data_IF_410245484141
#
_entry.id   IF_410245484141
#
_cell.length_a   1.000
_cell.length_b   1.000
_cell.length_c   1.000
_cell.angle_alpha   90.00
_cell.angle_beta   90.00
_cell.angle_gamma   90.00
#
_symmetry.space_group_name_H-M   'P 1'
#
loop_
_entity.id
_entity.type
_entity.pdbx_description
1 polymer ?
#
# COMPACT_ATOMS: atom_id res chain seq x y z
N UNK A 1 37.76 -16.10 -14.79
CA UNK A 1 37.10 -16.29 -13.50
C UNK A 1 37.17 -15.81 -12.51
N UNK A 2 36.13 -14.90 -11.70
CA UNK A 2 35.96 -14.56 -11.00
C UNK A 2 34.65 -15.18 -10.18
N UNK A 3 34.99 -15.33 -8.57
CA UNK A 3 33.85 -16.13 -7.92
C UNK A 3 32.42 -15.31 -7.83
N UNK A 4 31.42 -16.22 -8.16
CA UNK A 4 30.00 -15.75 -8.41
C UNK A 4 29.70 -15.51 -6.44
N UNK A 5 28.55 -14.30 -6.04
CA UNK A 5 27.88 -14.81 -4.57
C UNK A 5 27.51 -16.59 -4.30
N UNK A 6 28.26 -16.68 -3.39
CA UNK A 6 27.77 -18.56 -2.52
C UNK A 6 25.96 -18.40 -2.48
N UNK A 7 25.68 -19.24 -3.24
CA UNK A 7 24.30 -19.42 -2.96
C UNK A 7 24.81 -20.34 -1.67
N UNK A 8 24.07 -19.62 -0.55
CA UNK A 8 23.53 -20.24 0.53
C UNK A 8 22.31 -20.97 0.45
N UNK A 9 22.69 -22.39 0.13
CA UNK A 9 21.68 -23.56 -0.06
C UNK A 9 20.86 -23.47 1.87
N UNK A 10 19.50 -22.63 1.62
CA UNK A 10 19.00 -22.97 3.12
C UNK A 10 18.44 -24.93 3.27
N UNK A 11 19.29 -25.17 3.46
CA UNK A 11 18.63 -26.75 3.16
C UNK A 11 17.83 -27.13 4.48
N UNK A 12 16.69 -26.84 4.51
CA UNK A 12 15.75 -27.79 5.30
C UNK A 12 14.17 -26.80 5.68
N UNK A 13 14.67 -25.97 4.63
CA UNK A 13 13.11 -24.86 4.56
C UNK A 13 12.26 -24.95 3.17
N UNK A 14 10.41 -24.95 3.97
CA UNK A 14 9.68 -25.51 2.51
C UNK A 14 9.59 -24.55 1.67
N UNK A 15 9.41 -24.61 0.75
CA UNK A 15 8.98 -23.20 -0.45
C UNK A 15 8.17 -23.53 -0.56
N UNK A 16 6.96 -21.87 -0.37
CA UNK A 16 6.09 -21.79 0.04
C UNK A 16 5.43 -21.67 -1.45
N UNK A 17 3.62 -22.10 -1.42
CA UNK A 17 2.87 -21.85 -2.82
C UNK A 17 1.60 -21.69 -2.19
N UNK A 18 0.35 -21.03 -3.00
CA UNK A 18 -1.08 -20.52 -2.93
C UNK A 18 -1.18 -21.71 -1.47
N UNK A 19 -1.30 -22.62 -1.76
CA UNK A 19 -1.73 -23.84 -1.27
C UNK A 19 -1.52 -24.22 0.37
N UNK A 20 -0.45 -24.28 0.29
CA UNK A 20 0.17 -24.57 1.81
C UNK A 20 0.33 -23.12 2.71
N UNK A 21 0.55 -22.05 2.02
CA UNK A 21 0.01 -20.73 2.95
C UNK A 21 -1.51 -21.18 3.41
N UNK A 22 -2.48 -21.06 2.55
CA UNK A 22 -4.16 -21.40 2.87
C UNK A 22 -3.94 -22.09 3.83
N UNK A 23 -3.55 -23.44 3.70
CA UNK A 23 -3.61 -24.50 5.07
C UNK A 23 -2.78 -24.00 6.38
N UNK A 24 -2.04 -23.71 6.50
CA UNK A 24 -1.34 -23.23 7.38
C UNK A 24 -1.62 -22.11 8.25
N UNK A 25 -2.07 -20.98 7.36
CA UNK A 25 -2.62 -19.91 7.96
C UNK A 25 -4.23 -19.18 7.51
N UNK A 26 -4.87 -20.38 6.81
CA UNK A 26 -6.14 -20.15 6.61
C UNK A 26 -7.28 -20.38 7.89
N UNK A 27 -8.15 -20.03 7.44
CA UNK A 27 -9.61 -19.79 8.81
C UNK A 27 -9.68 -21.24 9.33
N UNK A 28 -9.17 -22.28 8.75
CA UNK A 28 -9.29 -23.46 9.39
C UNK A 28 -8.26 -23.51 10.27
N UNK A 29 -6.95 -22.61 10.04
CA UNK A 29 -5.76 -23.23 10.37
C UNK A 29 -5.28 -23.56 12.15
N UNK A 30 -4.33 -23.78 12.55
CA UNK A 30 -4.23 -23.38 14.07
C UNK A 30 -3.47 -22.25 14.18
N UNK A 31 -2.59 -21.56 13.83
CA UNK A 31 -2.30 -19.79 13.39
C UNK A 31 -3.16 -19.52 13.53
N UNK A 32 -4.44 -19.10 12.57
CA UNK A 32 -5.63 -18.39 12.66
C UNK A 32 -6.63 -18.49 14.22
N UNK A 33 -7.01 -19.89 14.78
CA UNK A 33 -7.34 -19.96 15.49
C UNK A 33 -6.85 -19.90 16.79
N UNK A 34 -5.67 -19.42 17.27
CA UNK A 34 -4.75 -18.46 17.94
C UNK A 34 -4.34 -17.20 17.75
N UNK A 35 -4.34 -16.66 16.72
CA UNK A 35 -4.34 -15.78 16.63
C UNK A 35 -5.39 -14.36 16.15
N UNK A 36 -6.74 -15.29 15.92
CA UNK A 36 -8.02 -14.18 15.40
C UNK A 36 -8.75 -13.89 17.11
N UNK A 37 -8.66 -14.72 18.09
CA UNK A 37 -9.81 -14.27 19.32
C UNK A 37 -8.71 -13.30 19.93
N UNK A 38 -7.02 -13.33 20.06
CA UNK A 38 -6.68 -12.39 20.51
C UNK A 38 -6.50 -11.17 19.77
N UNK A 39 -6.25 -10.94 18.67
CA UNK A 39 -6.79 -9.63 17.93
C UNK A 39 -8.37 -8.99 18.07
N UNK A 40 -9.36 -9.81 17.82
CA UNK A 40 -10.48 -9.40 18.42
C UNK A 40 -10.25 -8.59 19.65
N UNK A 41 -9.59 -9.60 20.86
CA UNK A 41 -9.94 -9.17 22.20
C UNK A 41 -8.80 -7.40 22.14
N UNK A 42 -7.69 -7.36 21.27
CA UNK A 42 -7.37 -6.26 20.82
C UNK A 42 -7.87 -5.16 20.59
N UNK A 43 -8.34 -5.52 19.50
CA UNK A 43 -9.56 -4.32 18.44
C UNK A 43 -10.48 -4.01 19.90
N UNK A 44 -11.28 -4.99 20.64
CA UNK A 44 -12.48 -4.57 21.51
C UNK A 44 -11.70 -3.70 22.82
N UNK A 45 -10.25 -3.57 22.88
CA UNK A 45 -10.05 -2.92 23.54
C UNK A 45 -9.54 -1.45 23.48
N UNK A 46 -9.38 -1.29 22.19
CA UNK A 46 -9.09 0.13 21.77
C UNK A 46 -9.84 0.54 20.47
N UNK A 47 -10.95 -0.07 20.43
CA UNK A 47 -11.89 0.37 19.37
C UNK A 47 -12.46 1.94 19.34
N UNK A 48 -12.42 2.28 20.90
CA UNK A 48 -13.35 3.80 21.13
C UNK A 48 -11.91 4.78 20.70
N UNK A 49 -10.63 4.35 20.72
CA UNK A 49 -9.67 5.20 21.05
C UNK A 49 -10.05 6.20 19.61
N UNK A 50 -9.66 7.03 20.12
CA UNK A 50 -9.99 7.98 18.27
C UNK A 50 -9.59 7.81 16.85
N UNK A 51 -7.89 7.55 17.32
CA UNK A 51 -7.19 7.00 16.06
C UNK A 51 -7.76 5.53 15.94
N UNK A 52 -7.91 4.92 16.32
CA UNK A 52 -8.41 3.56 15.79
C UNK A 52 -10.09 3.72 15.14
N UNK A 53 -10.78 4.16 15.82
CA UNK A 53 -12.43 4.29 15.62
C UNK A 53 -12.59 4.98 14.19
N UNK A 54 -11.15 5.64 13.80
CA UNK A 54 -11.45 6.45 12.81
C UNK A 54 -10.38 5.72 11.89
N UNK A 55 -9.68 5.13 11.52
CA UNK A 55 -9.22 3.74 11.02
C UNK A 55 -10.47 2.89 10.33
N UNK A 56 -11.11 2.39 11.46
CA UNK A 56 -12.07 1.09 11.25
C UNK A 56 -13.40 1.81 10.40
N UNK A 57 -13.65 3.00 11.06
CA UNK A 57 -15.05 3.78 9.94
C UNK A 57 -14.65 4.02 8.81
N UNK A 58 -13.03 4.92 8.69
CA UNK A 58 -12.67 5.56 6.79
C UNK A 58 -12.68 3.49 6.53
N UNK A 59 -12.01 2.71 6.87
CA UNK A 59 -11.87 1.05 6.19
C UNK A 59 -13.34 1.04 5.49
N UNK A 60 -14.50 1.16 6.85
CA UNK A 60 -15.71 0.59 6.29
C UNK A 60 -15.71 1.56 4.72
N UNK A 61 -15.39 2.89 5.18
CA UNK A 61 -16.18 3.49 3.24
C UNK A 61 -15.51 2.84 2.13
N UNK A 62 -14.59 1.87 2.23
CA UNK A 62 -14.24 0.83 1.04
C UNK A 62 -14.93 -0.40 0.68
N UNK A 63 -15.66 -0.56 1.92
CA UNK A 63 -16.22 -1.73 1.59
C UNK A 63 -17.58 -1.98 0.96
N UNK A 64 -17.44 -1.08 -0.09
CA UNK A 64 -19.49 -0.74 -0.60
C UNK A 64 -20.16 -1.89 -1.08
N UNK A 65 -21.02 -2.09 -0.77
CA UNK A 65 -22.24 -2.60 -1.14
C UNK A 65 -22.43 -4.18 -0.36
N UNK A 66 -21.41 -4.08 0.56
CA UNK A 66 -22.09 -5.28 1.40
C UNK A 66 -22.84 -5.02 2.91
N UNK A 67 -24.13 -4.92 2.75
CA UNK A 67 -24.77 -4.92 4.01
C UNK A 67 -24.21 -6.12 5.29
N UNK A 68 -23.59 -5.59 6.06
CA UNK A 68 -23.49 -6.22 6.96
C UNK A 68 -23.24 -5.80 8.47
N UNK A 69 -24.01 -6.95 9.62
CA UNK A 69 -24.17 -6.34 10.73
C UNK A 69 -22.95 -5.54 11.34
N UNK A 70 -22.73 -5.02 12.43
CA UNK A 70 -21.75 -4.46 12.80
C UNK A 70 -20.61 -5.78 13.74
N UNK A 71 -21.46 -6.56 14.01
CA UNK A 71 -20.28 -7.55 14.26
C UNK A 71 -19.39 -8.60 13.08
N UNK A 72 -20.22 -8.36 12.08
CA UNK A 72 -19.41 -8.93 11.17
C UNK A 72 -18.73 -7.63 10.38
N UNK A 73 -19.16 -6.64 10.35
CA UNK A 73 -18.12 -5.34 10.03
C UNK A 73 -16.36 -5.52 10.80
N UNK A 74 -16.78 -5.70 12.28
CA UNK A 74 -15.46 -5.82 13.42
C UNK A 74 -14.74 -7.18 12.61
N UNK A 75 -15.59 -8.25 13.01
CA UNK A 75 -15.22 -9.76 12.25
C UNK A 75 -14.36 -9.35 10.94
N UNK A 76 -14.80 -8.93 10.18
CA UNK A 76 -14.14 -8.75 8.27
C UNK A 76 -12.94 -8.03 8.77
N UNK A 77 -12.98 -6.65 9.73
CA UNK A 77 -11.80 -5.84 9.76
C UNK A 77 -10.15 -6.61 10.49
N UNK A 78 -10.33 -7.51 11.48
CA UNK A 78 -9.95 -8.75 12.06
C UNK A 78 -9.25 -9.42 11.11
N UNK A 79 -9.83 -10.38 10.28
CA UNK A 79 -9.29 -11.16 9.39
C UNK A 79 -8.60 -10.03 8.25
N UNK A 80 -9.11 -9.37 7.73
CA UNK A 80 -8.08 -8.65 7.17
C UNK A 80 -7.01 -8.17 7.57
N UNK A 81 -7.08 -7.41 8.74
CA UNK A 81 -5.99 -7.42 9.75
C UNK A 81 -4.87 -8.19 9.70
N UNK A 82 -5.43 -9.55 9.89
CA UNK A 82 -4.43 -10.64 10.17
C UNK A 82 -3.76 -11.29 8.86
N UNK A 83 -4.68 -11.06 7.56
CA UNK A 83 -4.22 -11.01 6.29
C UNK A 83 -2.72 -9.88 5.90
N UNK A 84 -3.10 -9.00 6.00
CA UNK A 84 -2.49 -7.74 6.37
C UNK A 84 -1.04 -8.10 6.75
N UNK A 85 -0.91 -7.94 8.35
CA UNK A 85 0.23 -9.05 9.05
C UNK A 85 0.92 -9.64 8.45
N UNK A 86 0.21 -10.90 7.79
CA UNK A 86 1.37 -11.94 7.26
C UNK A 86 1.83 -11.08 5.86
N UNK A 87 1.20 -10.74 5.21
CA UNK A 87 1.66 -9.80 3.82
C UNK A 87 2.89 -8.73 4.27
N UNK A 88 3.06 -8.29 5.36
CA UNK A 88 4.36 -7.22 5.79
C UNK A 88 5.24 -8.32 6.36
N UNK A 89 5.06 -9.38 7.04
CA UNK A 89 5.81 -10.28 7.20
C UNK A 89 6.36 -11.30 6.55
N UNK A 90 6.07 -11.85 5.58
CA UNK A 90 6.26 -12.56 3.91
C UNK A 90 7.09 -11.41 3.29
N UNK A 91 7.08 -10.36 3.37
CA UNK A 91 7.54 -9.36 2.27
C UNK A 91 8.64 -8.82 3.46
N UNK A 92 8.90 -8.83 4.71
CA UNK A 92 9.95 -9.07 5.84
C UNK A 92 10.69 -9.84 5.49
N UNK A 93 10.40 -11.04 5.17
CA UNK A 93 11.23 -11.89 5.36
C UNK A 93 12.17 -12.72 3.72
N UNK A 94 11.02 -11.78 2.91
CA UNK A 94 11.81 -12.15 1.44
C UNK A 94 13.15 -11.06 1.29
N UNK A 95 12.71 -9.59 1.72
CA UNK A 95 13.94 -8.77 1.56
C UNK A 95 15.14 -8.60 2.39
N UNK A 96 15.20 -9.43 3.83
CA UNK A 96 16.08 -10.08 4.57
C UNK A 96 15.82 -11.47 5.16
N UNK A 97 17.21 -11.63 5.08
CA UNK A 97 17.25 -13.32 4.79
C UNK A 97 17.88 -14.04 7.07
N UNK A 98 17.45 -12.59 7.60
CA UNK A 98 17.93 -12.67 8.84
C UNK A 98 16.61 -13.61 9.79
N UNK A 99 17.30 -14.22 10.60
CA UNK A 99 16.12 -14.83 11.71
C UNK A 99 14.72 -14.15 12.21
N UNK A 100 13.66 -14.99 11.91
CA UNK A 100 12.49 -14.55 12.32
C UNK A 100 12.26 -13.24 12.51
N UNK A 101 11.80 -11.89 13.00
CA UNK A 101 11.59 -11.23 13.71
C UNK A 101 11.15 -11.48 15.46
N UNK A 102 11.77 -10.72 16.48
CA UNK A 102 10.57 -11.27 17.67
C UNK A 102 10.75 -9.63 18.81
N UNK A 103 12.00 -9.13 18.07
CA UNK A 103 12.26 -7.84 18.89
C UNK A 103 10.63 -7.02 18.61
N UNK A 104 10.43 -5.98 19.50
CA UNK A 104 9.49 -5.28 19.62
C UNK A 104 9.21 -4.29 18.74
N UNK A 105 10.65 -3.73 19.04
CA UNK A 105 11.15 -2.25 17.90
C UNK A 105 11.49 -2.94 16.46
N UNK A 106 11.99 -3.74 16.00
CA UNK A 106 11.97 -4.19 14.67
C UNK A 106 10.06 -4.50 14.52
N UNK A 107 9.24 -5.10 15.11
CA UNK A 107 7.99 -5.47 14.47
C UNK A 107 7.14 -4.51 14.62
N UNK A 108 7.07 -3.18 15.41
CA UNK A 108 7.33 -2.29 15.08
C UNK A 108 6.67 -1.61 14.10
N UNK A 109 8.32 -1.70 13.42
CA UNK A 109 9.14 -0.59 12.13
C UNK A 109 8.74 -1.74 11.21
N UNK A 110 8.46 -2.85 10.83
CA UNK A 110 7.51 -3.85 10.14
C UNK A 110 5.92 -3.22 9.73
N UNK A 111 5.40 -2.93 11.54
CA UNK A 111 4.08 -2.74 11.42
C UNK A 111 3.93 -1.23 10.55
N UNK A 112 4.49 -0.55 10.99
CA UNK A 112 4.90 1.43 10.52
C UNK A 112 5.04 1.49 9.42
N UNK A 113 6.09 0.70 8.56
CA UNK A 113 6.38 0.85 7.18
C UNK A 113 8.00 0.74 7.03
N UNK A 114 8.90 1.63 8.64
CA UNK A 114 10.22 1.92 8.64
C UNK A 114 11.04 0.90 8.36
N UNK A 115 10.97 -0.59 8.42
CA UNK A 115 11.70 -1.72 7.82
C UNK A 115 11.63 -1.14 5.92
N UNK A 116 10.68 -1.60 5.42
CA UNK A 116 10.70 -1.24 4.13
C UNK A 116 11.41 0.22 3.37
N UNK A 117 10.86 1.32 4.15
CA UNK A 117 11.34 2.65 4.06
C UNK A 117 13.12 2.31 4.12
N UNK A 118 13.44 1.75 4.72
CA UNK A 118 15.44 1.06 5.07
C UNK A 118 15.54 0.45 3.90
N UNK A 119 14.52 0.01 3.68
CA UNK A 119 15.33 -1.45 2.18
C UNK A 119 14.95 -0.69 1.07
N UNK A 120 14.56 0.86 0.80
CA UNK A 120 14.66 1.60 -0.07
C UNK A 120 12.95 1.71 -0.73
N UNK A 121 12.28 1.16 -0.45
CA UNK A 121 11.06 0.47 -0.69
C UNK A 121 9.41 1.78 -0.05
N UNK A 122 9.39 2.72 -0.33
CA UNK A 122 9.11 3.61 0.75
C UNK A 122 7.18 3.85 0.50
N UNK A 123 6.82 2.88 -0.25
CA UNK A 123 4.88 2.71 -0.39
C UNK A 123 4.44 1.60 -0.15
N UNK A 124 5.44 0.35 0.36
CA UNK A 124 4.72 -0.72 0.61
C UNK A 124 4.31 -0.86 1.93
N UNK A 125 3.98 -0.07 3.05
CA UNK A 125 3.12 -0.26 3.98
C UNK A 125 3.27 1.38 4.35
N UNK A 126 1.73 2.24 4.30
CA UNK A 126 1.43 3.53 4.59
C UNK A 126 0.63 3.81 5.54
N UNK A 127 1.02 3.90 6.97
CA UNK A 127 0.19 4.23 8.34
C UNK A 127 -1.19 3.57 7.58
N UNK A 128 -1.69 2.50 7.57
CA UNK A 128 -3.04 2.67 6.88
C UNK A 128 -3.85 2.21 7.79
N UNK A 129 -5.22 1.33 7.22
CA UNK A 129 -6.37 0.91 8.28
C UNK A 129 -6.17 -0.45 9.17
N UNK A 130 -4.80 -0.79 8.99
CA UNK A 130 -4.24 -1.82 9.39
C UNK A 130 -3.33 -1.82 10.46
N UNK A 131 -2.37 -0.64 10.21
CA UNK A 131 -1.49 -0.06 11.57
C UNK A 131 -2.38 0.15 12.49
N UNK A 132 -3.46 -0.41 12.89
CA UNK A 132 -3.83 0.45 14.79
C UNK A 132 -3.39 -0.50 15.45
N UNK A 133 -2.69 -1.49 15.54
CA UNK A 133 -2.02 -2.12 16.69
C UNK A 133 -0.81 -1.08 16.95
N UNK A 134 -0.31 -0.10 16.36
CA UNK A 134 0.68 0.84 16.90
C UNK A 134 -0.18 1.49 18.17
N UNK A 135 -1.40 1.73 18.13
CA UNK A 135 -2.05 1.94 19.42
C UNK A 135 -1.06 1.82 20.61
N UNK A 136 -0.91 2.56 21.69
CA UNK A 136 0.14 2.53 22.82
C UNK A 136 -0.54 1.13 23.73
N UNK A 137 -2.00 1.21 24.38
CA UNK A 137 -2.31 0.04 25.16
C UNK A 137 -1.84 -1.42 24.25
N UNK A 138 -1.68 -1.45 23.40
CA UNK A 138 -1.92 -2.56 22.59
C UNK A 138 -0.86 -3.09 22.06
N UNK A 139 0.17 -2.15 21.76
CA UNK A 139 1.34 -2.26 20.78
C UNK A 139 2.23 -3.84 21.51
N UNK A 140 2.67 -4.09 22.66
CA UNK A 140 3.25 -4.83 22.64
C UNK A 140 2.90 -6.12 22.41
N UNK A 141 1.47 -6.29 22.88
CA UNK A 141 0.76 -7.49 22.75
C UNK A 141 0.94 -7.61 21.06
N UNK A 142 0.11 -6.66 20.47
CA UNK A 142 0.25 -6.84 19.19
C UNK A 142 1.67 -7.15 18.04
N UNK A 143 2.31 -7.05 18.71
CA UNK A 143 4.23 -7.11 18.63
C UNK A 143 4.15 -8.39 18.62
N UNK A 144 3.71 -9.11 20.43
CA UNK A 144 4.12 -10.85 20.73
C UNK A 144 3.43 -11.56 19.14
N UNK A 145 1.80 -10.79 19.07
CA UNK A 145 0.99 -11.88 18.14
C UNK A 145 1.80 -12.07 17.00
N UNK A 146 2.54 -10.97 16.48
CA UNK A 146 3.07 -10.94 15.26
C UNK A 146 4.58 -11.79 15.37
N UNK A 147 5.31 -12.02 15.97
CA UNK A 147 6.31 -12.68 16.29
C UNK A 147 6.00 -14.18 16.58
N UNK A 148 4.64 -14.59 16.84
CA UNK A 148 4.40 -15.96 16.96
C UNK A 148 4.02 -16.25 15.49
N UNK A 149 2.95 -15.51 14.94
CA UNK A 149 2.94 -15.60 13.19
C UNK A 149 4.61 -15.46 12.37
N UNK A 150 5.23 -14.55 13.02
CA UNK A 150 6.76 -15.00 12.07
C UNK A 150 6.90 -16.02 12.14
N UNK A 151 7.60 -16.37 13.94
CA UNK A 151 7.89 -18.14 14.30
C UNK A 151 7.08 -19.18 13.29
N UNK A 152 5.79 -19.29 13.22
CA UNK A 152 5.11 -20.21 11.95
C UNK A 152 5.52 -19.48 10.64
N UNK A 153 5.86 -18.68 9.84
CA UNK A 153 6.34 -18.44 8.93
C UNK A 153 7.53 -18.71 8.70
N UNK A 154 8.41 -19.43 9.90
CA UNK A 154 10.14 -19.26 9.82
C UNK A 154 10.36 -20.72 9.07
N UNK A 155 9.90 -21.34 8.55
CA UNK A 155 9.53 -22.35 8.17
C UNK A 155 9.78 -22.42 6.90
N UNK A 156 9.37 -21.74 6.46
CA UNK A 156 9.43 -21.38 4.26
C UNK A 156 10.62 -20.39 4.20
N UNK A 157 10.84 -20.75 3.06
CA UNK A 157 11.48 -20.06 2.29
C UNK A 157 10.94 -19.13 1.36
N UNK A 158 10.61 -17.84 1.78
CA UNK A 158 10.51 -16.77 0.87
C UNK A 158 10.73 -16.50 -0.26
N UNK A 159 12.22 -16.56 0.08
CA UNK A 159 13.18 -15.76 -1.45
C UNK A 159 12.99 -16.82 -2.56
N UNK A 160 12.69 -17.85 -2.70
CA UNK A 160 12.55 -18.89 -3.35
C UNK A 160 10.71 -19.51 -3.63
N UNK A 161 9.60 -18.98 -2.95
CA UNK A 161 8.66 -18.72 -2.86
C UNK A 161 7.76 -18.16 -4.11
N UNK A 162 6.77 -18.61 -4.66
CA UNK A 162 5.73 -18.08 -5.72
C UNK A 162 5.59 -16.63 -5.53
N UNK A 163 4.90 -15.69 -6.15
CA UNK A 163 4.80 -14.06 -6.16
C UNK A 163 3.19 -14.65 -5.78
N UNK A 164 2.31 -15.43 -6.09
CA UNK A 164 1.02 -15.53 -5.87
C UNK A 164 1.00 -16.41 -4.52
N UNK A 165 1.57 -16.38 -3.68
CA UNK A 165 1.87 -17.46 -2.19
C UNK A 165 0.57 -17.13 -1.32
N UNK A 166 0.22 -15.78 -1.53
CA UNK A 166 -1.19 -14.92 -0.54
C UNK A 166 -2.85 -14.90 -1.12
N UNK A 167 -2.68 -15.34 -2.19
CA UNK A 167 -3.64 -15.21 -3.02
C UNK A 167 -4.90 -16.21 -2.43
N UNK A 168 -4.18 -17.33 -2.00
CA UNK A 168 -5.31 -18.22 -1.85
C UNK A 168 -5.76 -17.97 -0.30
N UNK A 169 -4.72 -17.52 0.49
CA UNK A 169 -5.42 -16.81 1.77
C UNK A 169 -6.62 -15.27 1.32
N UNK A 170 -6.20 -14.64 0.84
CA UNK A 170 -6.67 -13.56 0.59
C UNK A 170 -8.25 -13.60 -0.49
N UNK A 171 -8.26 -15.29 -0.92
CA UNK A 171 -9.37 -15.54 -1.44
C UNK A 171 -10.26 -15.85 -0.21
N UNK A 172 -9.60 -17.00 0.79
CA UNK A 172 -10.31 -17.71 1.87
C UNK A 172 -10.98 -16.45 2.64
N UNK A 173 -10.62 -15.68 3.08
CA UNK A 173 -10.35 -14.27 3.64
C UNK A 173 -11.43 -12.96 3.22
N UNK A 174 -11.78 -13.00 2.06
CA UNK A 174 -12.44 -12.33 1.31
C UNK A 174 -13.56 -12.64 0.72
N UNK A 175 -13.45 -14.16 0.53
CA UNK A 175 -15.18 -14.33 0.41
C UNK A 175 -16.11 -14.64 1.33
N UNK A 176 -17.35 -14.51 1.38
CA UNK A 176 -18.78 -15.18 1.33
C UNK A 176 -19.59 -14.50 2.14
N UNK A 177 -19.73 -13.20 1.32
CA UNK A 177 -21.57 -13.39 1.61
C UNK A 177 -22.44 -13.70 0.24
N UNK A 178 -22.83 -14.41 0.52
CA UNK A 178 -23.49 -14.89 -0.51
C UNK A 178 -25.04 -14.61 -1.49
N UNK A 179 -25.13 -13.23 -1.28
CA UNK A 179 -26.28 -12.54 -1.48
C UNK A 179 -25.83 -11.94 -2.63
N UNK A 180 -24.62 -11.29 -2.86
CA UNK A 180 -23.94 -9.71 -3.13
C UNK A 180 -22.78 -9.64 -4.57
N UNK A 181 -21.87 -11.25 -4.14
CA UNK A 181 -20.72 -11.45 -4.72
C UNK A 181 -20.88 -12.00 -7.03
N UNK A 182 -21.79 -10.53 -7.36
CA UNK A 182 -21.12 -10.42 -8.95
C UNK A 182 -19.70 -10.20 -8.94
N UNK A 183 -19.19 -10.19 -8.30
CA UNK A 183 -17.66 -9.55 -8.61
C UNK A 183 -16.17 -11.07 -8.32
N UNK A 184 -15.90 -11.09 -9.63
CA UNK A 184 -14.66 -11.66 -9.99
C UNK A 184 -14.57 -12.91 -9.53
N UNK A 185 -14.23 -13.74 -10.44
CA UNK A 185 -13.58 -15.23 -10.19
C UNK A 185 -12.17 -14.39 -9.70
N UNK A 186 -12.20 -15.17 -8.67
CA UNK A 186 -10.01 -15.47 -8.67
C UNK A 186 -9.45 -15.88 -9.68
N UNK A 187 -8.77 -15.19 -10.25
CA UNK A 187 -8.01 -15.19 -11.15
C UNK A 187 -5.87 -15.49 -10.90
N UNK A 188 -6.37 -17.28 -10.95
CA UNK A 188 -4.65 -17.71 -10.69
C UNK A 188 -3.60 -17.27 -11.30
N UNK A 189 -2.53 -17.12 -11.29
CA UNK A 189 -1.40 -16.53 -12.34
C UNK A 189 -1.36 -17.15 -13.77
N UNK A 190 -1.49 -18.60 -13.55
CA UNK A 190 -1.57 -19.41 -15.08
C UNK A 190 -2.19 -19.07 -15.87
N UNK A 191 -3.69 -18.39 -14.93
CA UNK A 191 -4.60 -18.04 -16.19
C UNK A 191 -4.36 -16.70 -16.71
N UNK A 192 -3.57 -15.95 -15.47
CA UNK A 192 -3.55 -14.45 -16.12
C UNK A 192 -2.40 -14.68 -17.13
N UNK A 193 -1.40 -15.09 -17.39
CA UNK A 193 -0.47 -15.68 -18.06
C UNK A 193 -1.35 -15.94 -19.23
N UNK A 194 -2.27 -16.79 -19.31
CA UNK A 194 -2.82 -17.63 -20.48
C UNK A 194 -3.92 -16.40 -21.03
N UNK A 195 -4.49 -15.51 -20.12
CA UNK A 195 -5.28 -14.51 -20.97
C UNK A 195 -4.54 -13.18 -21.82
N UNK A 196 -3.87 -12.93 -21.02
CA UNK A 196 -2.87 -11.89 -21.39
C UNK A 196 -1.63 -12.72 -22.75
N UNK A 197 -1.60 -14.00 -22.66
CA UNK A 197 -0.75 -14.46 -24.41
C UNK A 197 -1.66 -14.95 -25.22
N UNK A 198 -3.27 -15.16 -24.59
CA UNK A 198 -4.06 -15.72 -25.74
C UNK A 198 -4.45 -14.28 -26.56
N UNK A 199 -4.50 -13.27 -25.66
CA UNK A 199 -5.18 -11.87 -26.00
C UNK A 199 -4.43 -11.23 -27.32
N UNK A 200 -3.15 -10.97 -26.93
CA UNK A 200 -2.26 -10.31 -27.85
C UNK A 200 -1.24 -11.38 -28.32
N UNK A 201 -1.55 -12.82 -28.36
CA UNK A 201 -0.83 -13.66 -29.17
C UNK A 201 0.67 -14.14 -28.61
N UNK A 202 1.09 -13.12 -27.18
CA UNK A 202 1.94 -13.61 -27.01
C UNK A 202 2.18 -13.00 -25.33
N UNK A 203 2.80 -13.34 -24.71
CA UNK A 203 2.91 -13.16 -23.12
C UNK A 203 3.48 -11.32 -23.25
N UNK A 204 3.80 -10.39 -22.47
CA UNK A 204 3.87 -8.88 -22.76
C UNK A 204 5.19 -8.67 -22.98
N UNK A 205 5.63 -8.42 -23.93
CA UNK A 205 6.71 -7.85 -24.61
C UNK A 205 7.51 -7.11 -23.58
N UNK A 206 8.95 -7.20 -23.77
CA UNK A 206 9.43 -6.51 -22.24
C UNK A 206 9.53 -4.69 -22.47
N UNK A 207 9.08 -4.51 -23.42
CA UNK A 207 8.96 -2.85 -23.20
C UNK A 207 7.49 -2.56 -23.32
N UNK A 208 6.26 -3.71 -23.04
CA UNK A 208 5.07 -2.88 -23.23
C UNK A 208 4.55 -2.74 -21.47
N UNK A 209 3.46 -2.13 -21.99
CA UNK A 209 2.88 -1.26 -21.06
C UNK A 209 1.64 -2.20 -19.91
N UNK A 210 1.75 -2.17 -18.98
CA UNK A 210 0.44 -2.73 -18.76
C UNK A 210 -0.39 -2.14 -17.24
N UNK A 211 -1.68 -1.73 -17.27
CA UNK A 211 -2.52 -1.22 -16.36
C UNK A 211 -3.63 -2.66 -15.99
N UNK A 212 -3.90 -2.81 -14.79
CA UNK A 212 -4.87 -3.66 -14.18
C UNK A 212 -5.76 -2.51 -13.21
N UNK A 213 -6.75 -1.58 -13.36
CA UNK A 213 -7.56 -0.94 -12.51
C UNK A 213 -8.24 -1.02 -11.55
N UNK A 214 -8.63 -2.99 -11.75
CA UNK A 214 -9.03 -3.56 -10.47
C UNK A 214 -8.50 -4.37 -10.20
N UNK A 215 -7.16 -4.25 -9.99
CA UNK A 215 -6.01 -5.58 -9.77
C UNK A 215 -6.02 -6.56 -8.77
N UNK A 216 -6.90 -6.09 -7.84
CA UNK A 216 -7.34 -7.15 -6.89
C UNK A 216 -6.06 -7.80 -6.33
N UNK A 217 -5.67 -9.01 -5.84
CA UNK A 217 -4.66 -9.44 -5.18
C UNK A 217 -3.19 -9.43 -6.30
N UNK A 218 -3.58 -8.70 -7.83
CA UNK A 218 -2.50 -8.11 -8.24
C UNK A 218 -1.68 -9.31 -9.07
N UNK A 219 -2.73 -10.74 -9.54
CA UNK A 219 -2.21 -11.11 -10.64
C UNK A 219 -1.84 -11.13 -11.81
N UNK A 220 -2.79 -10.68 -12.61
CA UNK A 220 -2.45 -9.77 -13.97
C UNK A 220 -0.97 -9.07 -13.68
N UNK A 221 -0.77 -7.87 -12.56
CA UNK A 221 0.68 -7.31 -12.78
C UNK A 221 2.02 -8.36 -12.41
N UNK A 222 1.88 -9.30 -11.46
CA UNK A 222 2.61 -10.49 -11.52
C UNK A 222 3.15 -11.11 -12.54
N UNK A 223 2.13 -11.84 -13.32
CA UNK A 223 2.17 -12.43 -14.86
C UNK A 223 2.90 -11.04 -15.51
N UNK A 224 2.71 -10.18 -16.13
CA UNK A 224 3.10 -8.90 -17.05
C UNK A 224 4.71 -8.87 -15.73
N UNK A 225 4.94 -8.62 -14.76
CA UNK A 225 6.35 -8.62 -14.01
C UNK A 225 6.64 -9.53 -14.81
N UNK A 226 6.99 -11.06 -14.38
CA UNK A 226 7.67 -12.00 -14.67
C UNK A 226 7.78 -11.82 -16.07
N UNK A 227 6.90 -12.40 -17.12
CA UNK A 227 7.40 -11.57 -18.63
C UNK A 227 8.29 -10.71 -18.49
N UNK A 228 8.16 -9.36 -18.27
CA UNK A 228 9.03 -8.18 -18.51
C UNK A 228 10.29 -8.79 -18.29
N UNK A 229 10.54 -9.18 -16.99
CA UNK A 229 11.46 -9.66 -16.39
C UNK A 229 12.19 -10.61 -16.57
N UNK A 230 11.98 -11.39 -17.13
CA UNK A 230 12.53 -12.65 -17.82
C UNK A 230 13.10 -12.48 -19.48
N UNK A 231 12.09 -11.52 -19.96
CA UNK A 231 12.61 -11.44 -21.64
C UNK A 231 13.73 -10.36 -21.43
N UNK A 232 13.98 -9.52 -20.77
CA UNK A 232 14.99 -8.46 -20.24
C UNK A 232 15.98 -9.03 -20.15
N UNK A 233 15.83 -10.07 -19.08
CA UNK A 233 17.61 -10.95 -18.39
C UNK A 233 17.71 -11.79 -19.66
N UNK A 234 17.18 -12.46 -20.16
CA UNK A 234 17.69 -12.99 -21.75
C UNK A 234 18.38 -12.00 -22.75
N UNK A 235 17.84 -10.90 -22.99
CA UNK A 235 18.46 -9.83 -23.48
C UNK A 235 19.75 -9.26 -22.89
N UNK A 236 20.32 -9.83 -21.66
CA UNK A 236 21.43 -9.54 -20.80
C UNK A 236 21.26 -8.00 -20.51
N UNK A 237 19.83 -7.40 -20.47
CA UNK A 237 19.51 -5.86 -19.57
C UNK A 237 20.18 -5.78 -18.35
N UNK A 238 20.36 -4.01 -18.20
CA UNK A 238 20.85 -4.04 -16.57
C UNK A 238 19.76 -4.79 -15.52
N UNK A 239 20.08 -5.01 -14.32
CA UNK A 239 19.03 -5.19 -12.96
C UNK A 239 18.57 -3.78 -13.00
N UNK A 240 19.14 -2.22 -12.88
CA UNK A 240 19.23 -1.51 -12.17
C UNK A 240 18.05 -0.95 -13.20
N UNK A 241 18.06 -0.98 -14.68
CA UNK A 241 17.18 -0.89 -15.41
C UNK A 241 16.23 -1.47 -15.92
N UNK A 242 15.77 -2.58 -15.73
CA UNK A 242 14.96 -3.60 -15.79
C UNK A 242 14.37 -3.85 -14.79
N UNK A 243 14.24 -2.94 -13.29
CA UNK A 243 13.90 -2.44 -12.36
C UNK A 243 12.75 -1.18 -12.27
N UNK A 244 13.71 -0.57 -12.81
CA UNK A 244 12.77 1.08 -12.98
C UNK A 244 11.85 0.84 -14.42
N UNK A 245 12.33 -0.24 -15.44
CA UNK A 245 11.20 0.19 -16.36
C UNK A 245 9.61 -0.88 -15.49
N UNK A 246 9.79 -2.00 -15.15
CA UNK A 246 9.03 -2.78 -14.77
C UNK A 246 7.99 -1.76 -14.07
N UNK A 247 8.52 -0.98 -12.82
CA UNK A 247 7.83 0.36 -11.83
C UNK A 247 7.19 1.27 -12.75
N UNK A 248 7.92 1.34 -13.87
CA UNK A 248 7.53 2.48 -14.89
C UNK A 248 6.19 1.55 -15.73
N UNK A 249 6.01 0.51 -15.80
CA UNK A 249 5.37 -0.05 -17.47
C UNK A 249 4.47 -0.85 -16.79
N UNK A 250 4.47 -1.59 -15.37
CA UNK A 250 3.13 -2.32 -15.02
C UNK A 250 2.89 -1.68 -13.56
N UNK A 251 1.71 -0.97 -13.93
CA UNK A 251 0.76 0.14 -12.84
C UNK A 251 -0.53 -0.89 -12.45
N UNK A 252 -1.00 -0.74 -11.06
CA UNK A 252 -2.33 -0.83 -10.81
C UNK A 252 -2.94 -0.14 -9.64
N UNK A 253 -4.39 -0.57 -9.99
CA UNK A 253 -5.30 -0.03 -8.55
C UNK A 253 -6.24 -0.64 -8.18
N UNK A 254 -7.11 -0.47 -6.71
CA UNK A 254 -8.07 -1.56 -6.40
C UNK A 254 -8.88 -0.59 -5.19
N UNK A 255 -10.00 -0.67 -5.59
CA UNK A 255 -10.43 -0.23 -3.93
C UNK A 255 -10.58 -0.81 -2.83
N UNK A 256 -10.24 -1.87 -2.98
CA UNK A 256 -10.04 -2.77 -1.34
C UNK A 256 -8.49 -2.74 -0.90
N UNK A 257 -8.39 -1.95 0.47
CA UNK A 257 -7.21 -1.75 1.19
C UNK A 257 -6.47 -3.46 1.08
N UNK A 258 -7.28 -4.19 1.82
CA UNK A 258 -6.56 -6.03 1.80
C UNK A 258 -5.81 -5.87 0.39
N UNK A 259 -6.79 -5.95 -0.66
CA UNK A 259 -6.05 -5.96 -1.74
C UNK A 259 -4.51 -5.70 -2.49
N UNK A 260 -5.09 -3.99 -1.71
CA UNK A 260 -3.56 -3.29 -2.56
C UNK A 260 -2.79 -3.97 -1.84
N UNK A 261 -2.40 -4.41 -0.39
CA UNK A 261 -1.70 -5.17 0.54
C UNK A 261 -1.34 -6.76 -0.32
N UNK A 262 -1.50 -6.90 -0.74
CA UNK A 262 -1.44 -8.33 -1.30
C UNK A 262 -1.19 -8.31 -2.79
N UNK A 263 -1.51 -7.43 -3.55
CA UNK A 263 -1.22 -6.82 -4.62
C UNK A 263 0.29 -6.37 -4.89
N UNK A 264 0.90 -5.31 -3.45
CA UNK A 264 1.76 -5.05 -3.17
C UNK A 264 2.82 -6.16 -2.83
N UNK A 265 2.76 -7.18 -2.13
CA UNK A 265 3.48 -8.49 -1.78
C UNK A 265 3.52 -8.98 -2.62
N UNK A 266 2.77 -9.68 -3.77
CA UNK A 266 3.01 -10.05 -5.00
C UNK A 266 3.57 -9.57 -6.14
N UNK A 267 3.69 -8.41 -5.97
CA UNK A 267 4.49 -7.28 -7.04
C UNK A 267 5.98 -7.16 -6.49
N UNK A 268 6.40 -7.00 -4.76
CA UNK A 268 7.66 -7.07 -4.65
C UNK A 268 8.35 -8.41 -4.50
N UNK A 269 7.75 -9.47 -4.72
CA UNK A 269 7.73 -10.98 -4.60
C UNK A 269 8.42 -11.20 -6.35
N UNK A 270 7.27 -10.94 -7.41
CA UNK A 270 7.58 -10.96 -8.68
C UNK A 270 8.96 -10.13 -9.10
N UNK A 271 9.38 -8.98 -8.34
CA UNK A 271 10.73 -8.39 -8.75
C UNK A 271 11.71 -9.32 -8.40
N UNK A 272 11.75 -10.03 -7.34
CA UNK A 272 12.63 -11.13 -6.87
C UNK A 272 14.30 -10.62 -6.44
N UNK A 273 15.31 -11.13 -7.34
CA UNK A 273 16.32 -10.14 -6.77
C UNK A 273 16.71 -9.21 -7.39
N UNK A 274 15.67 -7.74 -7.74
CA UNK A 274 15.74 -6.57 -8.21
C UNK A 274 15.88 -5.87 -7.09
N UNK A 275 14.89 -6.31 -6.13
CA UNK A 275 14.95 -5.55 -5.01
C UNK A 275 16.00 -6.04 -3.78
N UNK A 276 16.62 -7.25 -3.77
CA UNK A 276 17.30 -7.87 -2.66
C UNK A 276 18.56 -7.27 -2.77
N UNK A 277 18.52 -6.92 -4.22
CA UNK A 277 19.90 -6.05 -4.24
C UNK A 277 20.05 -4.57 -4.10
N UNK A 278 21.27 -3.87 -4.04
CA UNK A 278 20.98 -2.37 -4.03
C UNK A 278 20.27 -1.87 -5.51
N UNK A 279 19.49 -0.87 -4.62
CA UNK A 279 18.56 -0.49 -5.57
C UNK A 279 18.22 1.08 -5.16
N UNK A 280 17.45 2.01 -5.91
CA UNK A 280 17.17 3.00 -5.57
C UNK A 280 16.12 3.65 -4.80
N UNK A 281 15.48 4.57 -4.46
CA UNK A 281 14.33 4.43 -3.06
C UNK A 281 13.50 4.36 -4.53
N UNK A 282 12.14 2.91 -4.66
CA UNK A 282 11.67 2.89 -5.94
C UNK A 282 9.80 2.79 -4.92
N UNK A 283 9.04 3.23 -5.86
CA UNK A 283 7.71 3.17 -5.17
C UNK A 283 6.93 1.59 -6.09
N UNK A 284 6.34 1.04 -5.29
CA UNK A 284 5.49 -0.23 -5.92
C UNK A 284 4.18 0.60 -6.61
N UNK A 285 3.70 0.76 -7.80
CA UNK A 285 2.90 1.55 -8.59
C UNK A 285 1.66 0.62 -8.40
N UNK A 286 1.23 0.15 -7.19
CA UNK A 286 -0.22 -0.52 -7.01
C UNK A 286 -0.88 0.61 -5.67
N UNK A 287 -2.45 1.11 -6.19
CA UNK A 287 -2.76 2.10 -5.49
C UNK A 287 -3.80 1.68 -5.12
N UNK A 288 -4.20 2.17 -4.08
CA UNK A 288 -5.34 2.43 -3.51
C UNK A 288 -6.29 3.52 -3.92
N UNK A 289 -7.69 3.40 -4.69
CA UNK A 289 -8.40 4.52 -5.13
C UNK A 289 -9.44 3.52 -5.34
N UNK A 290 -10.37 4.07 -4.39
CA UNK A 290 -12.27 3.30 -3.80
C UNK A 290 -12.75 4.23 -2.94
N UNK A 291 -12.80 5.30 -2.58
CA UNK A 291 -13.92 6.33 -1.66
C UNK A 291 -14.14 7.51 -2.38
N UNK A 292 -15.54 7.32 -3.73
CA UNK A 292 -16.39 7.76 -4.27
C UNK A 292 -15.83 9.17 -4.94
N UNK A 293 -16.04 9.14 -6.13
CA UNK A 293 -15.80 9.95 -7.13
C UNK A 293 -14.64 10.28 -7.98
N UNK A 294 -14.45 10.27 -9.25
CA UNK A 294 -13.06 10.41 -9.55
C UNK A 294 -12.90 11.66 -9.26
N UNK A 295 -11.90 12.41 -9.18
CA UNK A 295 -11.17 13.60 -8.63
C UNK A 295 -11.66 14.20 -9.48
N UNK A 296 -12.81 15.83 -8.92
CA UNK A 296 -13.56 16.20 -9.40
C UNK A 296 -12.38 17.32 -10.01
N UNK A 297 -12.69 17.96 -10.99
CA UNK A 297 -11.74 18.94 -11.31
C UNK A 297 -12.48 20.41 -10.94
N UNK A 298 -12.17 21.30 -9.88
CA UNK A 298 -12.55 22.61 -9.45
C UNK A 298 -12.30 23.33 -11.04
N UNK A 299 -13.04 23.66 -11.02
CA UNK A 299 -13.29 24.96 -12.30
C UNK A 299 -13.40 26.30 -11.67
N UNK A 300 -13.68 26.45 -10.37
CA UNK A 300 -14.23 27.94 -9.72
C UNK A 300 -12.77 28.21 -8.93
N UNK A 301 -11.96 27.16 -8.60
CA UNK A 301 -10.73 27.50 -8.08
C UNK A 301 -9.50 27.21 -9.14
N UNK A 302 -9.71 26.93 -10.77
CA UNK A 302 -8.91 26.91 -11.51
C UNK A 302 -9.16 28.53 -12.86
N UNK A 303 -9.74 29.32 -12.12
CA UNK A 303 -10.38 30.47 -12.99
C UNK A 303 -9.37 31.05 -13.01
N UNK A 304 -8.16 31.66 -13.80
CA UNK A 304 -7.06 32.24 -13.83
C UNK A 304 -6.13 32.42 -13.05
N UNK A 305 -5.67 30.66 -12.83
CA UNK A 305 -5.01 30.29 -11.66
C UNK A 305 -3.75 29.62 -12.80
N UNK A 306 -2.55 29.31 -12.36
CA UNK A 306 -1.63 28.46 -13.32
C UNK A 306 -1.57 27.58 -13.40
N UNK A 307 -2.44 26.78 -12.53
CA UNK A 307 -2.63 25.31 -13.03
C UNK A 307 -4.00 24.72 -12.57
N UNK A 308 -4.61 23.54 -12.91
CA UNK A 308 -5.52 23.07 -12.35
C UNK A 308 -5.86 22.65 -11.06
N UNK A 309 -6.91 22.38 -10.41
CA UNK A 309 -6.88 21.79 -9.23
C UNK A 309 -8.15 20.68 -8.81
N UNK A 310 -7.65 19.46 -8.08
CA UNK A 310 -8.39 18.32 -7.97
C UNK A 310 -9.37 18.23 -6.48
N UNK A 311 -10.40 17.98 -6.19
CA UNK A 311 -10.96 18.00 -5.15
C UNK A 311 -11.02 16.44 -4.83
N UNK A 312 -10.80 15.95 -3.53
CA UNK A 312 -10.78 14.80 -3.08
C UNK A 312 -12.02 15.01 -2.10
N UNK A 313 -13.21 14.05 -2.10
CA UNK A 313 -14.18 13.59 -0.72
C UNK A 313 -13.32 12.24 0.04
N UNK A 314 -13.41 12.98 1.44
CA UNK A 314 -12.67 12.15 2.84
C UNK A 314 -13.94 11.01 2.86
N UNK A 315 -14.89 10.61 2.08
CA UNK A 315 -16.24 9.81 3.19
C UNK A 315 -16.76 10.33 3.96
N UNK A 316 -16.46 11.65 4.56
CA UNK A 316 -16.38 12.28 6.06
C UNK A 316 -17.38 13.58 5.91
N UNK A 317 -18.31 13.66 6.07
CA UNK A 317 -19.83 15.03 6.07
C UNK A 317 -18.95 16.27 6.22
N UNK A 318 -18.37 16.54 4.97
CA UNK A 318 -18.01 18.31 5.19
C UNK A 318 -16.58 18.57 5.16
N UNK A 319 -15.22 17.34 4.96
CA UNK A 319 -14.19 17.29 4.56
C UNK A 319 -13.60 17.15 3.99
N UNK A 320 -13.11 17.69 3.03
CA UNK A 320 -13.03 17.65 1.18
C UNK A 320 -11.63 18.40 1.13
N UNK A 321 -10.51 17.83 0.48
CA UNK A 321 -9.14 18.14 0.51
C UNK A 321 -8.91 18.54 -1.50
N UNK A 322 -8.07 19.22 -1.07
CA UNK A 322 -7.81 20.29 -2.80
C UNK A 322 -6.22 19.58 -2.78
N UNK A 323 -6.01 18.87 -4.12
CA UNK A 323 -4.14 19.20 -4.38
C UNK A 323 -4.60 19.62 -5.83
N UNK A 324 -3.55 20.07 -5.87
CA UNK A 324 -2.93 21.08 -7.34
C UNK A 324 -2.52 19.97 -8.62
N UNK A 325 -2.87 20.44 -9.40
CA UNK A 325 -2.52 19.27 -10.86
C UNK A 325 -0.99 18.61 -10.89
N UNK A 326 0.43 19.81 -10.68
CA UNK A 326 1.64 19.56 -10.50
C UNK A 326 1.75 18.36 -9.49
N UNK A 327 0.86 18.32 -8.26
CA UNK A 327 1.46 17.23 -7.41
C UNK A 327 0.17 16.00 -7.51
N UNK A 328 -0.91 16.34 -7.67
CA UNK A 328 -2.02 15.23 -8.10
C UNK A 328 -1.26 14.20 -9.27
N UNK A 329 -0.78 14.69 -10.36
CA UNK A 329 -0.62 13.23 -11.45
C UNK A 329 1.09 12.99 -10.81
N UNK A 330 2.03 13.44 -10.60
CA UNK A 330 3.28 12.98 -9.78
C UNK A 330 3.03 12.12 -8.58
N UNK A 331 2.83 10.90 -8.67
CA UNK A 331 2.96 9.61 -7.50
C UNK A 331 4.82 10.17 -6.28
N UNK A 332 5.56 10.59 -6.90
CA UNK A 332 7.18 10.97 -6.60
C UNK A 332 6.85 12.31 -5.66
N UNK A 333 5.96 12.83 -6.23
CA UNK A 333 5.78 14.05 -5.76
C UNK A 333 4.83 14.07 -3.83
N UNK A 334 3.91 12.84 -4.73
CA UNK A 334 2.68 12.74 -3.93
C UNK A 334 3.12 12.08 -2.19
N UNK A 335 4.44 11.09 -2.67
CA UNK A 335 5.38 10.18 -1.80
C UNK A 335 6.17 11.35 -0.80
N UNK A 336 6.46 12.29 -1.47
CA UNK A 336 7.73 13.32 -0.75
C UNK A 336 6.86 14.05 -0.02
N UNK A 337 5.71 14.66 -0.83
CA UNK A 337 5.28 15.94 0.05
C UNK A 337 4.05 14.89 1.63
N UNK A 338 3.78 14.22 1.32
CA UNK A 338 2.80 13.45 2.40
C UNK A 338 3.27 12.45 3.09
N UNK A 339 5.40 11.82 2.74
CA UNK A 339 5.73 11.16 3.07
C UNK A 339 6.70 12.45 4.59
N UNK A 340 6.14 13.79 4.46
CA UNK A 340 7.12 14.63 5.57
C UNK A 340 5.95 15.42 6.43
N UNK A 341 4.67 15.15 6.07
CA UNK A 341 3.50 15.71 6.94
C UNK A 341 3.34 14.99 8.14
N UNK A 342 3.95 14.17 8.21
CA UNK A 342 3.68 13.31 9.74
C UNK A 342 4.41 14.46 10.47
N UNK A 343 5.37 15.18 10.24
CA UNK A 343 6.55 16.04 11.17
C UNK A 343 5.74 16.86 11.54
N UNK A 344 5.23 18.02 10.75
CA UNK A 344 4.24 19.28 10.75
C UNK A 344 2.84 18.62 11.63
N UNK A 345 2.16 17.48 11.58
CA UNK A 345 0.95 16.94 12.02
C UNK A 345 1.57 17.05 13.77
N UNK A 346 2.68 15.77 14.12
CA UNK A 346 3.37 16.07 15.38
C UNK A 346 3.73 17.45 16.29
N UNK A 347 4.53 18.13 14.96
CA UNK A 347 5.05 19.14 15.34
C UNK A 347 3.84 20.43 15.85
N UNK A 348 2.60 20.29 15.23
CA UNK A 348 1.73 21.05 15.72
C UNK A 348 1.21 20.54 16.88
N UNK A 349 0.77 19.03 17.22
CA UNK A 349 0.28 19.15 18.22
C UNK A 349 1.20 18.61 19.33
N UNK A 350 2.51 19.03 19.84
CA UNK A 350 3.98 19.29 20.83
C UNK A 350 3.14 20.83 21.25
N UNK A 351 3.18 21.37 20.05
CA UNK A 351 3.51 23.02 20.18
C UNK A 351 1.56 23.38 20.59
N UNK A 352 0.74 22.71 20.65
CA UNK A 352 -0.77 23.08 21.56
C UNK A 352 -0.14 22.72 22.46
N UNK A 353 0.64 22.45 23.33
CA UNK A 353 1.01 22.16 24.92
C UNK A 353 1.60 23.30 25.57
N UNK A 354 2.04 24.43 24.80
CA UNK A 354 2.18 25.77 25.83
C UNK A 354 2.48 26.93 24.73
N UNK A 355 1.30 26.85 23.94
CA UNK A 355 0.52 27.80 22.64
C UNK A 355 -1.09 27.72 22.34
N UNK A 356 -1.51 28.79 22.02
CA UNK A 356 -2.59 28.75 21.52
C UNK A 356 -3.04 27.77 20.22
N UNK A 357 -3.86 27.07 19.79
CA UNK A 357 -4.11 26.14 18.95
C UNK A 357 -4.16 26.94 17.85
N UNK A 358 -4.45 27.68 17.75
CA UNK A 358 -4.32 29.25 16.07
C UNK A 358 -2.95 29.07 15.75
N UNK A 359 -1.98 29.45 17.07
CA UNK A 359 -1.06 30.24 16.69
C UNK A 359 0.32 28.92 16.35
N UNK A 360 -0.40 27.71 17.40
CA UNK A 360 0.35 26.55 16.79
C UNK A 360 0.45 26.07 15.66
N UNK A 361 -0.58 26.10 14.87
CA UNK A 361 -1.39 25.87 13.75
C UNK A 361 -0.25 26.81 12.46
N UNK A 362 -0.20 28.08 12.77
CA UNK A 362 0.47 29.30 11.77
C UNK A 362 1.72 28.62 11.48
N UNK A 363 2.37 28.52 13.36
CA UNK A 363 3.87 28.32 12.77
C UNK A 363 4.14 27.38 12.24
N UNK A 364 3.65 25.87 12.86
CA UNK A 364 3.75 25.03 11.69
C UNK A 364 3.71 25.37 10.36
N UNK A 365 2.55 25.88 9.35
CA UNK A 365 2.21 26.00 8.15
C UNK A 365 2.93 26.89 7.81
N UNK A 366 3.40 27.82 8.40
CA UNK A 366 4.64 28.45 7.98
C UNK A 366 6.22 28.04 7.80
N UNK A 367 6.28 27.01 8.58
CA UNK A 367 7.65 26.02 8.20
C UNK A 367 7.16 25.06 7.09
N UNK A 368 5.99 24.81 6.76
CA UNK A 368 5.64 23.86 5.72
C UNK A 368 5.75 24.76 4.65
N UNK A 369 5.26 25.87 4.45
CA UNK A 369 5.65 27.00 3.52
C UNK A 369 6.34 26.94 2.89
N UNK A 370 7.64 27.62 4.05
CA UNK A 370 9.19 27.53 3.44
C UNK A 370 10.06 26.15 2.57
N UNK A 371 9.27 25.08 3.55
CA UNK A 371 9.28 23.70 2.95
C UNK A 371 8.89 23.57 1.42
N UNK A 372 7.66 24.00 1.06
CA UNK A 372 7.06 24.08 -0.42
C UNK A 372 8.13 24.75 -1.10
N UNK A 373 8.24 25.70 -0.85
CA UNK A 373 9.17 27.14 -1.81
C UNK A 373 10.38 27.10 -1.99
N UNK A 374 11.19 26.45 -0.61
CA UNK A 374 12.65 26.11 -0.99
C UNK A 374 13.32 25.24 -2.24
N UNK A 375 14.18 26.00 -2.80
CA UNK A 375 15.04 24.81 -4.13
C UNK A 375 15.40 23.69 -2.93
N UNK A 376 15.53 22.38 -3.79
CA UNK A 376 15.64 21.05 -3.34
C UNK A 376 17.25 20.98 -4.04
N UNK A 377 18.35 21.20 -3.33
CA UNK A 377 19.62 20.74 -3.83
C UNK A 377 20.44 19.45 -4.19
N UNK A 378 19.07 18.53 -4.19
CA UNK A 378 19.79 16.66 -4.47
C UNK A 378 18.64 16.44 -4.98
N UNK A 379 18.88 15.61 -6.19
CA UNK A 379 18.17 14.70 -7.05
C UNK A 379 18.08 13.64 -5.76
N UNK A 380 16.78 12.44 -6.43
CA UNK A 380 15.73 13.13 -7.00
C UNK A 380 14.62 13.65 -5.64
N UNK A 381 14.84 14.78 -5.58
CA UNK A 381 13.65 15.57 -4.67
C UNK A 381 13.09 16.20 -6.13
N UNK A 382 11.72 16.50 -5.70
CA UNK A 382 11.09 16.88 -6.90
C UNK A 382 11.16 19.11 -6.55
N UNK A 383 11.10 19.34 -7.85
CA UNK A 383 11.03 20.45 -7.92
C UNK A 383 9.97 21.46 -6.93
N UNK A 384 10.66 22.80 -6.81
CA UNK A 384 9.53 23.40 -5.93
C UNK A 384 8.38 23.97 -6.33
N UNK A 385 6.97 23.62 -5.42
CA UNK A 385 6.12 24.03 -5.80
C UNK A 385 6.01 25.43 -6.20
N UNK A 386 4.89 25.89 -7.43
CA UNK A 386 4.83 27.30 -8.00
C UNK A 386 3.98 28.07 -6.39
N UNK A 387 4.30 29.37 -6.13
CA UNK A 387 3.34 30.09 -5.42
C UNK A 387 1.95 29.46 -5.22
N UNK A 388 1.30 29.45 -6.40
CA UNK A 388 -0.38 28.89 -6.13
C UNK A 388 -0.64 27.50 -5.57
N UNK A 389 0.47 26.36 -6.24
CA UNK A 389 0.25 25.27 -5.80
C UNK A 389 0.51 25.10 -4.24
N UNK A 390 1.30 26.03 -4.02
CA UNK A 390 1.84 25.74 -2.07
C UNK A 390 0.75 26.70 -1.20
N UNK A 391 0.15 27.55 -2.02
CA UNK A 391 -0.81 28.10 -1.20
C UNK A 391 -2.02 27.03 -0.94
N UNK A 392 -2.39 26.16 -2.10
CA UNK A 392 -3.09 24.68 -2.07
C UNK A 392 -2.90 23.75 -0.75
N UNK A 393 -1.63 23.21 -1.33
CA UNK A 393 -1.17 22.64 -0.22
C UNK A 393 -1.07 23.05 1.60
N UNK A 394 -0.81 24.51 1.54
CA UNK A 394 -1.21 25.04 3.10
C UNK A 394 -2.36 24.71 3.25
N UNK A 395 -3.67 25.25 2.63
CA UNK A 395 -5.08 25.00 2.84
C UNK A 395 -5.33 23.16 3.22
N UNK A 396 -4.61 22.25 2.57
CA UNK A 396 -5.12 20.70 2.59
C UNK A 396 -4.45 20.16 3.73
N UNK A 397 -2.86 20.87 4.18
CA UNK A 397 -2.05 20.23 5.13
C UNK A 397 -2.78 21.08 6.83
N UNK A 398 -3.59 22.22 6.63
CA UNK A 398 -4.25 23.14 7.60
C UNK A 398 -5.33 22.22 7.98
N UNK A 399 -6.47 21.49 7.08
CA UNK A 399 -7.20 20.69 7.77
C UNK A 399 -7.05 19.20 8.07
N UNK A 400 -5.81 18.84 7.83
CA UNK A 400 -4.34 17.60 8.04
C UNK A 400 -4.76 18.23 9.55
N UNK A 401 -3.46 18.76 9.54
CA UNK A 401 -3.63 19.06 11.57
C UNK A 401 -4.86 19.21 12.48
N UNK A 402 -5.62 19.94 11.49
CA UNK A 402 -6.98 20.16 12.74
C UNK A 402 -7.59 18.61 12.82
N UNK A 403 -7.77 17.57 12.32
CA UNK A 403 -8.15 16.82 12.01
C UNK A 403 -6.74 15.94 12.90
N UNK A 404 -5.87 15.93 12.47
CA UNK A 404 -5.13 14.94 13.56
C UNK A 404 -5.02 15.46 15.05
N UNK A 405 -5.07 16.98 15.22
CA UNK A 405 -5.38 17.41 16.47
C UNK A 405 -6.68 16.75 17.41
N UNK A 406 -7.64 16.71 16.33
CA UNK A 406 -8.82 15.77 17.31
C UNK A 406 -8.43 14.19 17.37
N UNK A 407 -7.84 13.76 16.61
CA UNK A 407 -7.96 12.43 16.37
C UNK A 407 -6.27 11.61 15.30
N UNK A 408 -5.49 11.28 16.57
CA UNK A 408 -3.97 11.28 15.99
C UNK A 408 -3.69 10.38 15.10
N UNK A 409 -4.11 10.18 14.07
CA UNK A 409 -3.45 9.37 13.26
C UNK A 409 -2.84 9.85 11.81
N UNK A 410 -2.58 8.93 11.25
CA UNK A 410 -1.85 9.37 9.69
C UNK A 410 -2.62 8.57 8.63
N UNK A 411 -3.53 7.77 8.87
CA UNK A 411 -4.66 7.06 7.92
C UNK A 411 -5.20 8.35 6.77
N UNK A 412 -5.44 9.30 6.89
CA UNK A 412 -5.58 10.18 5.23
C UNK A 412 -4.53 10.70 4.82
N UNK A 413 -3.48 10.70 5.61
CA UNK A 413 -2.13 11.12 4.70
C UNK A 413 -2.01 9.73 3.22
N UNK A 414 -2.36 8.53 4.11
CA UNK A 414 -2.70 7.22 3.60
C UNK A 414 -3.61 7.17 1.75
N UNK A 415 -4.66 7.86 2.36
CA UNK A 415 -5.87 8.08 1.58
C UNK A 415 -5.41 9.13 0.21
N UNK A 416 -4.92 9.81 0.92
CA UNK A 416 -4.74 11.30 -0.09
C UNK A 416 -3.18 10.74 -0.69
N UNK A 417 -2.79 10.12 -0.17
CA UNK A 417 -1.22 9.77 -1.10
C UNK A 417 -1.99 9.14 -2.37
N UNK A 418 -2.80 8.01 -2.08
CA UNK A 418 -3.56 7.32 -3.34
C UNK A 418 -4.27 7.54 -4.11
N UNK A 419 -5.25 8.29 -3.63
CA UNK A 419 -6.13 8.97 -4.27
C UNK A 419 -6.29 9.95 -5.70
N UNK A 420 -4.73 10.11 -6.07
CA UNK A 420 -4.65 11.19 -7.53
C UNK A 420 -4.59 9.55 -8.38
N UNK A 421 -4.63 7.96 -7.65
CA UNK A 421 -4.46 7.76 -8.86
C UNK A 421 -4.55 7.00 -10.48
N UNK A 422 -6.22 7.57 -10.02
CA UNK A 422 -6.93 7.63 -11.40
C UNK A 422 -6.39 8.51 -12.61
N UNK A 423 -6.06 9.73 -12.13
CA UNK A 423 -5.88 10.76 -12.67
C UNK A 423 -3.95 10.54 -13.36
N UNK A 424 -3.30 10.22 -12.46
CA UNK A 424 -1.91 10.02 -13.51
C UNK A 424 -1.65 8.83 -13.98
N UNK A 425 -2.54 8.37 -13.74
CA UNK A 425 -2.40 7.04 -15.08
C UNK A 425 -3.36 6.83 -15.97
N UNK A 426 -4.38 8.01 -15.97
CA UNK A 426 -5.25 8.14 -17.45
C UNK A 426 -4.15 9.07 -18.23
N UNK A 427 -3.00 9.67 -17.66
CA UNK A 427 -2.19 10.88 -18.59
C UNK A 427 -1.61 9.68 -19.38
N UNK A 428 -1.30 8.61 -18.97
CA UNK A 428 -0.42 7.70 -19.51
C UNK A 428 -1.21 6.84 -20.61
N UNK A 429 -0.72 6.47 -22.12
CA UNK A 429 -0.79 5.15 -22.86
C UNK A 429 -0.33 4.07 -22.58
N UNK A 430 -0.96 3.16 -22.28
CA UNK A 430 -0.70 1.76 -21.78
C UNK A 430 -1.25 1.19 -22.70
N UNK A 431 0.07 0.07 -23.47
CA UNK A 431 -0.34 -0.98 -24.46
C UNK A 431 -1.41 -1.38 -24.29
N UNK A 432 -1.75 -2.18 -22.43
CA UNK A 432 -2.21 -3.31 -22.39
C UNK A 432 -3.17 -2.70 -21.26
N UNK A 433 -4.54 -2.81 -21.28
CA UNK A 433 -5.64 -2.53 -19.80
C UNK A 433 -5.95 -4.16 -19.80
N UNK A 434 -5.81 -4.30 -18.65
CA UNK A 434 -6.70 -5.55 -17.96
C UNK A 434 -7.12 -5.48 -17.07
N UNK A 435 -8.53 -6.10 -17.26
CA UNK A 435 -9.49 -5.92 -15.91
C UNK A 435 -9.76 -7.58 -15.68
N UNK A 436 -10.51 -7.59 -14.79
CA UNK A 436 -11.33 -8.91 -14.31
C UNK A 436 -11.85 -9.20 -15.12
N UNK A 437 -12.41 -10.59 -15.36
CA UNK A 437 -13.16 -11.19 -15.72
C UNK A 437 -14.70 -11.07 -15.51
N UNK A 438 -15.42 -10.58 -16.76
CA UNK A 438 -17.21 -9.96 -15.77
C UNK A 438 -17.57 -11.57 -16.61
N UNK A 439 -18.44 -11.87 -15.06
CA UNK A 439 -19.26 -13.16 -15.38
C UNK A 439 -20.54 -13.03 -16.38
N UNK A 440 -20.26 -12.10 -16.68
CA UNK A 440 -21.89 -11.57 -18.30
C UNK A 440 -20.85 -10.96 -19.13
N UNK A 441 -20.79 -12.13 -19.81
CA UNK A 441 -19.96 -12.06 -21.59
C UNK A 441 -21.10 -12.77 -21.82
#
# INVERSE_FOLDING_TARGET
MPDGPSAHSHAGKEVPNARNMASAFGPDSPAFHQAYPELLALFQHVKDVPEVSLRFRLWGGYQLGVDRSPEGEEALFIRETYVALLARLVARMFLDASPAPRDVTELTKILDGEFFQGQNITNFVEDDFFTWLLCPPVVNQGAALMATLAGSLSHYDFVSGTPDLLTGLYDEFATRSPETDADGILVPVWLAESAMSNYIGSPPGPDQSVLDPHCGSGQFLVAAIGSIKQARLERGDDAFDTLLLILDQSQGMDSRPLAVTIARTGYLLALGGLVQSFHPPVLLPVYLSGVTTPPVRDLEQGRGNSEPVYEFGSGEPGEVFHIPESVALNPVMLDWLFGRLPNYLRGARLRTRGQDTEDAIQAVLAAFHNYLAAPKPRTPIPDPLSRFAAEVMLKTAESLIRLYLKQPTNVWLHILKNAPAPLHMAQRKFDLVVDRFSANS
#
